data_IF_544980882655
#
_entry.id   IF_544980882655
#
_cell.length_a   1.000
_cell.length_b   1.000
_cell.length_c   1.000
_cell.angle_alpha   90.00
_cell.angle_beta   90.00
_cell.angle_gamma   90.00
#
_symmetry.space_group_name_H-M   'P 1'
#
loop_
_entity.id
_entity.type
_entity.pdbx_description
1 polymer ?
#
# COMPACT_ATOMS: atom_id res chain seq x y z
N UNK A 1 12.25 -9.87 -15.47
CA UNK A 1 13.26 -8.95 -15.90
C UNK A 1 13.34 -8.00 -14.60
N UNK A 2 14.73 -8.83 -14.02
CA UNK A 2 14.98 -7.57 -12.93
C UNK A 2 15.60 -6.24 -13.70
N UNK A 3 14.73 -4.91 -13.38
CA UNK A 3 15.01 -3.66 -13.68
C UNK A 3 16.52 -3.61 -12.88
N UNK A 4 17.65 -3.91 -13.42
CA UNK A 4 18.81 -3.49 -12.52
C UNK A 4 19.17 -1.69 -12.35
N UNK A 5 17.44 -0.84 -11.72
CA UNK A 5 18.43 0.58 -11.65
C UNK A 5 19.19 0.18 -10.19
N UNK A 6 20.53 0.22 -10.31
CA UNK A 6 21.43 1.10 -9.21
C UNK A 6 20.78 2.11 -8.75
N UNK A 7 20.19 2.18 -7.49
CA UNK A 7 20.10 3.78 -7.10
C UNK A 7 20.91 4.40 -7.04
N UNK A 8 21.44 5.01 -8.09
CA UNK A 8 22.96 5.73 -7.82
C UNK A 8 22.80 6.88 -6.55
N UNK A 9 23.64 6.93 -5.33
CA UNK A 9 23.30 7.97 -4.55
C UNK A 9 24.47 8.46 -4.72
N UNK A 10 24.04 9.87 -5.39
CA UNK A 10 24.45 11.27 -5.45
C UNK A 10 25.13 12.18 -4.30
N UNK A 11 25.63 13.27 -4.56
CA UNK A 11 25.71 14.25 -3.34
C UNK A 11 24.53 15.05 -3.36
N UNK A 12 23.55 15.28 -4.48
CA UNK A 12 22.57 15.77 -3.52
C UNK A 12 21.34 15.18 -2.98
N UNK A 13 21.72 13.58 -3.00
CA UNK A 13 20.90 12.76 -2.28
C UNK A 13 21.20 12.87 -0.97
N UNK A 14 22.73 12.88 -0.66
CA UNK A 14 23.48 13.18 0.70
C UNK A 14 23.25 14.26 1.01
N UNK A 15 23.11 15.21 0.58
CA UNK A 15 22.93 16.33 0.93
C UNK A 15 21.40 16.91 1.68
N UNK A 16 20.57 16.15 1.00
CA UNK A 16 19.33 16.52 1.26
C UNK A 16 18.66 15.49 2.23
N UNK A 17 19.29 14.43 3.01
CA UNK A 17 19.17 13.83 4.05
C UNK A 17 19.89 14.22 5.20
N UNK A 18 21.49 14.54 5.23
CA UNK A 18 21.90 15.06 5.97
C UNK A 18 21.24 16.71 6.25
N UNK A 19 20.30 17.50 5.30
CA UNK A 19 19.48 18.80 5.54
C UNK A 19 18.82 18.35 6.59
N UNK A 20 17.90 17.33 6.86
CA UNK A 20 17.27 16.93 7.95
C UNK A 20 17.75 15.73 9.37
N UNK A 21 19.02 15.56 8.90
CA UNK A 21 19.65 15.03 10.42
C UNK A 21 19.80 16.38 11.48
N UNK A 22 18.99 17.27 11.65
CA UNK A 22 18.86 18.10 12.59
C UNK A 22 17.31 18.34 12.93
N UNK A 23 17.47 18.75 14.85
CA UNK A 23 16.00 18.81 15.23
C UNK A 23 15.20 20.17 14.77
N UNK A 24 16.59 21.28 14.62
CA UNK A 24 15.70 22.72 14.95
C UNK A 24 15.05 22.51 13.05
N UNK A 25 15.90 21.87 12.04
CA UNK A 25 15.18 22.20 10.82
C UNK A 25 14.09 20.82 11.09
N UNK A 26 13.71 20.58 11.61
CA UNK A 26 12.36 19.25 11.69
C UNK A 26 11.44 20.12 12.74
N UNK A 27 11.75 21.26 13.08
CA UNK A 27 10.88 22.15 13.97
C UNK A 27 10.54 23.15 13.10
N UNK A 28 11.21 23.29 11.86
CA UNK A 28 10.87 24.29 11.39
C UNK A 28 10.00 24.09 10.12
N UNK A 29 9.98 22.57 9.52
CA UNK A 29 8.85 21.79 9.07
C UNK A 29 7.70 21.81 9.59
N UNK A 30 8.03 21.15 10.82
CA UNK A 30 6.84 20.94 12.11
C UNK A 30 5.98 22.27 11.91
N UNK A 31 6.66 23.79 12.32
CA UNK A 31 5.85 24.71 12.59
C UNK A 31 5.36 25.19 10.81
N UNK A 32 5.66 25.20 10.10
CA UNK A 32 4.94 25.25 8.48
C UNK A 32 3.79 24.13 8.27
N UNK A 33 3.46 22.88 8.89
CA UNK A 33 2.65 22.00 8.78
C UNK A 33 1.69 22.66 9.54
N UNK A 34 1.99 22.83 10.90
CA UNK A 34 1.01 23.05 12.35
C UNK A 34 0.04 24.34 11.73
N UNK A 35 0.58 25.90 11.32
CA UNK A 35 -0.11 26.59 10.66
C UNK A 35 -1.02 26.34 9.42
N UNK A 36 -0.30 25.11 8.35
CA UNK A 36 -1.24 24.73 7.44
C UNK A 36 -2.68 24.22 8.08
N UNK A 37 -2.48 23.38 9.25
CA UNK A 37 -3.67 22.64 9.99
C UNK A 37 -4.50 23.63 10.51
N UNK A 38 -3.99 24.49 11.52
CA UNK A 38 -4.97 25.38 12.17
C UNK A 38 -5.65 26.41 11.29
N UNK A 39 -5.09 26.36 9.41
CA UNK A 39 -6.16 27.67 9.27
C UNK A 39 -6.71 26.51 7.80
N UNK A 40 -6.59 25.01 8.02
CA UNK A 40 -7.16 24.27 7.79
C UNK A 40 -6.97 24.66 5.22
N UNK A 41 -5.85 25.28 5.10
CA UNK A 41 -5.49 25.14 3.56
C UNK A 41 -4.20 25.19 3.52
N UNK A 42 -4.10 24.06 2.50
CA UNK A 42 -2.79 24.05 2.08
C UNK A 42 -2.08 25.10 1.39
N UNK A 43 -0.81 24.72 1.25
CA UNK A 43 0.20 25.77 1.01
C UNK A 43 0.16 27.17 1.44
N UNK A 44 -0.46 27.40 3.06
CA UNK A 44 0.16 28.56 3.40
C UNK A 44 1.65 28.88 3.95
N UNK A 45 1.52 30.10 3.95
CA UNK A 45 3.03 30.94 4.06
C UNK A 45 2.96 31.82 5.59
N UNK A 46 4.12 31.48 5.89
CA UNK A 46 4.85 32.34 7.55
C UNK A 46 5.68 32.40 6.39
N UNK A 47 5.44 34.06 7.16
CA UNK A 47 6.84 35.41 6.57
C UNK A 47 8.18 34.74 7.83
N UNK A 48 9.39 35.25 7.53
CA UNK A 48 10.31 35.27 8.06
C UNK A 48 10.26 35.36 9.81
N UNK A 49 9.73 36.32 10.29
CA UNK A 49 9.19 36.76 11.71
C UNK A 49 8.54 36.04 12.34
N UNK A 50 7.50 34.80 11.72
CA UNK A 50 6.52 34.27 12.30
C UNK A 50 7.21 33.15 12.44
N UNK A 51 7.87 32.67 11.39
CA UNK A 51 8.67 31.56 11.64
C UNK A 51 9.39 31.20 12.63
N UNK A 52 10.38 32.33 12.88
CA UNK A 52 11.39 32.69 13.67
C UNK A 52 10.85 32.38 14.88
N UNK A 53 9.65 33.35 15.38
CA UNK A 53 8.79 33.11 16.69
C UNK A 53 8.65 32.01 16.68
N UNK A 54 8.06 31.17 15.84
CA UNK A 54 7.59 29.94 15.87
C UNK A 54 8.32 28.60 16.23
N UNK A 55 9.98 28.76 16.71
CA UNK A 55 10.69 28.01 16.91
C UNK A 55 11.79 28.66 18.28
N UNK A 56 12.28 27.25 18.78
CA UNK A 56 13.26 28.08 19.68
C UNK A 56 15.00 27.92 19.38
N UNK A 57 15.32 29.10 19.27
CA UNK A 57 16.46 28.94 18.53
C UNK A 57 17.06 30.45 19.00
N UNK A 58 18.56 30.45 19.16
CA UNK A 58 19.67 31.11 20.04
C UNK A 58 19.36 32.17 19.02
N UNK A 59 19.66 32.35 17.76
CA UNK A 59 19.67 33.84 17.23
C UNK A 59 19.30 33.89 15.92
N UNK A 60 18.59 35.34 15.23
CA UNK A 60 18.72 35.19 13.97
C UNK A 60 19.57 34.71 12.66
N UNK A 61 20.72 34.80 13.04
CA UNK A 61 21.91 34.32 12.16
C UNK A 61 21.98 32.94 12.36
N UNK A 62 21.50 32.10 13.54
CA UNK A 62 21.36 30.39 13.42
C UNK A 62 20.41 30.28 13.01
N UNK A 63 19.02 30.73 12.74
CA UNK A 63 17.46 30.28 12.22
C UNK A 63 17.53 30.68 11.06
N UNK A 64 18.16 31.20 10.34
CA UNK A 64 18.38 31.92 8.82
C UNK A 64 20.10 31.12 8.11
N UNK A 65 20.45 29.95 8.28
CA UNK A 65 21.18 29.27 8.20
C UNK A 65 20.86 27.88 8.55
N UNK A 66 19.49 27.56 9.66
CA UNK A 66 18.73 26.41 9.20
C UNK A 66 18.10 25.96 8.02
N UNK A 67 17.15 27.43 8.30
CA UNK A 67 16.25 27.96 7.13
C UNK A 67 16.69 27.71 5.63
N UNK A 68 17.82 28.07 5.34
CA UNK A 68 18.55 28.37 4.06
C UNK A 68 19.11 26.74 3.70
N UNK A 69 19.07 25.74 4.75
CA UNK A 69 19.46 24.51 4.03
C UNK A 69 18.13 24.15 4.16
N UNK A 70 17.05 24.44 4.32
CA UNK A 70 16.20 23.20 3.62
C UNK A 70 15.17 24.06 2.28
N UNK A 71 15.56 25.37 2.32
CA UNK A 71 14.59 26.24 1.12
C UNK A 71 15.25 25.54 -0.04
N UNK A 72 14.42 25.60 -1.24
CA UNK A 72 14.70 24.88 -2.35
C UNK A 72 13.55 23.20 -2.38
N UNK A 73 14.60 22.36 -1.64
CA UNK A 73 13.72 21.16 -1.45
C UNK A 73 12.71 20.74 -0.73
N UNK A 74 12.70 21.33 0.56
CA UNK A 74 11.89 20.99 1.43
C UNK A 74 10.86 22.14 1.60
N UNK A 75 11.11 23.23 2.20
CA UNK A 75 10.51 24.91 1.78
C UNK A 75 11.09 25.44 0.63
N UNK A 76 9.86 26.03 0.14
CA UNK A 76 9.65 27.36 -0.97
C UNK A 76 9.74 28.59 -0.49
N UNK A 77 10.48 29.01 -0.74
CA UNK A 77 10.30 30.75 -0.74
C UNK A 77 9.33 31.06 -1.47
N UNK A 78 8.57 32.48 -0.98
CA UNK A 78 7.70 33.28 -2.01
C UNK A 78 7.56 34.70 -1.56
N UNK A 79 7.22 34.95 -2.83
CA UNK A 79 6.76 36.86 -2.23
C UNK A 79 6.06 36.86 -0.37
N UNK A 80 5.30 35.83 -0.10
CA UNK A 80 4.38 36.03 1.20
C UNK A 80 5.12 35.08 2.25
N UNK A 81 6.49 34.63 2.01
CA UNK A 81 6.96 34.04 2.94
C UNK A 81 7.30 32.94 3.11
N UNK A 82 7.33 31.58 3.22
CA UNK A 82 8.03 30.11 3.24
C UNK A 82 7.00 29.20 3.76
N UNK A 83 6.90 28.63 2.10
CA UNK A 83 5.93 27.40 2.89
C UNK A 83 6.77 25.73 2.40
N UNK A 84 5.83 24.56 2.92
CA UNK A 84 6.50 23.42 2.39
C UNK A 84 6.37 23.04 0.80
N UNK A 85 7.26 22.54 0.25
CA UNK A 85 7.29 21.68 -0.54
C UNK A 85 6.76 20.76 -0.35
N UNK A 86 5.92 20.00 -1.68
CA UNK A 86 5.82 18.42 -2.20
C UNK A 86 6.41 17.47 -1.33
N UNK A 87 8.04 17.61 -0.70
CA UNK A 87 8.97 16.82 -0.37
C UNK A 87 9.05 16.96 1.26
N UNK A 88 8.52 18.00 1.46
CA UNK A 88 8.81 18.81 2.68
C UNK A 88 7.35 18.17 3.77
N UNK A 89 6.18 18.52 2.97
CA UNK A 89 5.20 17.61 3.00
C UNK A 89 4.82 16.55 3.41
N UNK A 90 5.66 15.60 2.46
CA UNK A 90 5.87 13.98 2.47
C UNK A 90 6.99 13.84 3.89
N UNK A 91 7.97 14.15 4.06
CA UNK A 91 8.81 14.39 5.33
C UNK A 91 7.96 14.58 6.49
N UNK A 92 6.96 15.78 6.85
CA UNK A 92 5.97 16.29 7.61
C UNK A 92 4.89 14.90 8.30
N UNK A 93 4.14 14.69 7.04
CA UNK A 93 3.75 13.32 7.19
C UNK A 93 4.53 11.97 7.68
N UNK A 94 5.60 11.74 7.17
CA UNK A 94 6.26 10.48 7.36
C UNK A 94 6.65 10.76 9.57
N UNK A 95 7.20 11.83 9.48
CA UNK A 95 7.22 12.42 10.83
C UNK A 95 5.95 12.40 11.91
N UNK A 96 5.00 13.01 11.75
CA UNK A 96 3.73 13.38 12.57
C UNK A 96 2.97 11.54 12.72
N UNK A 97 3.40 11.01 11.84
CA UNK A 97 2.33 9.81 11.21
C UNK A 97 3.55 8.88 12.33
N UNK A 98 4.80 8.93 12.52
CA UNK A 98 5.75 8.01 13.13
C UNK A 98 5.42 6.39 12.15
N UNK A 99 5.52 6.64 10.86
CA UNK A 99 4.97 5.42 10.30
C UNK A 99 6.97 4.69 9.60
N UNK A 100 7.48 5.28 10.15
CA UNK A 100 9.23 4.73 10.41
C UNK A 100 9.39 4.01 11.34
N UNK A 101 8.18 3.61 13.15
CA UNK A 101 8.60 3.33 14.04
C UNK A 101 8.36 2.09 13.87
N UNK A 102 8.84 1.33 14.40
CA UNK A 102 8.02 -0.01 14.74
C UNK A 102 6.83 -0.33 15.08
N UNK A 103 6.22 -1.52 15.27
CA UNK A 103 5.36 -2.36 16.15
C UNK A 103 5.73 -2.75 17.00
N UNK A 104 5.40 -2.95 18.46
CA UNK A 104 6.14 -3.98 19.24
C UNK A 104 4.60 -5.05 19.60
N UNK A 105 3.61 -4.31 19.94
CA UNK A 105 2.65 -5.37 20.13
C UNK A 105 1.14 -5.65 19.26
N UNK A 106 1.08 -6.50 18.93
CA UNK A 106 -0.39 -6.76 18.27
C UNK A 106 -0.18 -8.24 18.97
N UNK A 107 -1.77 -8.77 19.56
CA UNK A 107 -1.99 -9.73 19.54
C UNK A 107 -2.94 -11.01 18.55
N UNK A 108 -2.06 -12.09 18.43
CA UNK A 108 -2.83 -13.40 17.32
C UNK A 108 -3.79 -13.27 17.16
N UNK A 109 -4.58 -13.14 16.59
CA UNK A 109 -5.98 -13.41 16.50
C UNK A 109 -6.54 -14.54 15.21
N UNK A 110 -7.49 -15.30 15.55
CA UNK A 110 -7.98 -16.08 14.59
C UNK A 110 -8.77 -14.73 13.90
N UNK A 111 -8.94 -14.74 12.39
CA UNK A 111 -10.05 -14.24 11.21
C UNK A 111 -10.64 -15.42 10.57
N UNK A 112 -11.81 -15.06 9.76
CA UNK A 112 -12.41 -15.56 8.28
C UNK A 112 -11.95 -15.67 7.68
N UNK A 113 -12.20 -16.94 6.88
CA UNK A 113 -11.70 -16.70 5.74
C UNK A 113 -11.20 -18.75 5.61
N UNK A 114 -11.00 -18.48 4.21
CA UNK A 114 -10.11 -20.09 4.09
C UNK A 114 -8.87 -19.68 3.29
N UNK A 115 -8.01 -21.13 3.35
CA UNK A 115 -6.64 -21.21 3.03
C UNK A 115 -6.81 -21.17 1.63
N UNK A 116 -5.98 -20.83 0.81
CA UNK A 116 -5.96 -20.57 -0.44
C UNK A 116 -5.10 -21.71 -0.99
N UNK A 117 -4.49 -22.38 -0.22
CA UNK A 117 -3.91 -23.57 -0.50
C UNK A 117 -4.72 -25.02 0.25
N UNK A 118 -4.94 -24.89 1.37
CA UNK A 118 -5.54 -26.17 1.78
C UNK A 118 -6.87 -25.97 2.29
N UNK A 119 -7.55 -24.77 2.03
CA UNK A 119 -8.92 -24.81 1.84
C UNK A 119 -9.88 -24.92 3.22
N UNK A 120 -8.37 -24.88 4.40
CA UNK A 120 -9.31 -24.99 5.74
C UNK A 120 -9.65 -23.33 6.25
N UNK A 121 -10.53 -23.48 6.86
CA UNK A 121 -11.20 -22.16 7.27
C UNK A 121 -10.33 -22.04 8.79
N UNK A 122 -8.69 -22.02 8.56
CA UNK A 122 -8.15 -22.13 9.91
C UNK A 122 -7.35 -20.75 10.08
N UNK A 123 -7.39 -19.67 9.96
CA UNK A 123 -6.39 -18.58 9.54
C UNK A 123 -6.44 -17.79 11.03
N UNK A 124 -4.95 -17.15 10.76
CA UNK A 124 -4.35 -16.13 12.13
C UNK A 124 -4.14 -15.51 11.61
N UNK A 125 -4.60 -13.82 12.07
CA UNK A 125 -3.91 -12.90 11.87
C UNK A 125 -2.47 -12.45 13.08
N UNK A 126 -1.28 -12.17 12.53
CA UNK A 126 -0.15 -12.18 13.70
C UNK A 126 0.57 -11.24 13.17
N UNK A 127 1.49 -10.71 14.02
CA UNK A 127 2.47 -9.70 13.61
C UNK A 127 4.12 -10.47 14.36
N UNK A 128 4.77 -10.43 13.11
CA UNK A 128 6.20 -11.05 13.24
C UNK A 128 7.31 -10.49 12.75
N UNK A 129 8.31 -10.32 12.91
CA UNK A 129 9.27 -9.31 12.38
C UNK A 129 8.64 -8.47 11.42
N UNK A 130 7.72 -7.48 12.15
CA UNK A 130 7.09 -6.18 11.75
C UNK A 130 6.31 -6.36 10.71
N UNK A 131 5.93 -7.20 9.90
CA UNK A 131 5.48 -7.67 8.66
C UNK A 131 3.97 -8.03 9.89
N UNK A 132 2.68 -7.86 9.78
CA UNK A 132 1.55 -7.99 9.38
C UNK A 132 1.36 -9.54 8.72
N UNK A 133 0.69 -10.65 9.15
CA UNK A 133 0.47 -11.43 8.40
C UNK A 133 -0.53 -12.54 8.54
N UNK A 134 -1.46 -12.95 7.65
CA UNK A 134 -2.24 -14.14 7.46
C UNK A 134 -1.70 -15.05 7.26
N UNK A 135 -1.56 -16.28 8.17
CA UNK A 135 -1.10 -17.88 7.88
C UNK A 135 -2.02 -18.89 8.06
N UNK A 136 -2.28 -19.62 7.76
CA UNK A 136 -2.86 -21.05 8.27
C UNK A 136 -1.95 -21.42 9.09
N UNK A 137 -3.04 -22.49 10.39
CA UNK A 137 -2.35 -23.06 11.12
C UNK A 137 -2.48 -24.57 10.71
N UNK A 138 -3.32 -25.03 9.36
CA UNK A 138 -3.48 -26.28 9.14
C UNK A 138 -2.38 -27.09 8.07
N UNK A 139 -1.49 -25.87 7.03
CA UNK A 139 -0.46 -26.34 6.71
C UNK A 139 0.80 -25.01 6.34
N UNK A 140 0.53 -24.35 7.62
CA UNK A 140 1.91 -23.63 7.36
C UNK A 140 1.70 -22.16 6.51
N UNK A 141 0.95 -22.13 5.64
CA UNK A 141 1.00 -21.46 4.36
C UNK A 141 1.14 -19.92 4.87
N UNK A 142 1.64 -19.09 4.31
CA UNK A 142 1.65 -17.24 4.70
C UNK A 142 0.99 -17.03 3.81
N UNK A 143 -0.64 -16.52 3.43
CA UNK A 143 -1.34 -15.85 3.11
C UNK A 143 -1.76 -14.65 2.29
N UNK A 144 -1.00 -13.94 3.43
CA UNK A 144 -0.46 -12.40 3.17
C UNK A 144 0.93 -11.99 4.15
N UNK A 145 1.39 -11.38 3.48
CA UNK A 145 2.30 -10.60 4.15
C UNK A 145 2.51 -9.31 4.11
N UNK A 146 2.47 -8.03 4.58
CA UNK A 146 2.80 -6.50 4.61
C UNK A 146 3.38 -5.85 5.60
N UNK A 147 4.06 -4.79 5.59
CA UNK A 147 4.87 -4.46 6.61
C UNK A 147 3.48 -3.76 7.20
N UNK A 148 3.55 -3.31 8.49
CA UNK A 148 2.78 -3.11 9.63
C UNK A 148 3.34 -1.64 10.87
N UNK A 149 3.04 -0.66 10.26
CA UNK A 149 3.57 0.87 10.56
C UNK A 149 2.64 1.14 12.33
N UNK A 150 3.46 1.28 13.03
CA UNK A 150 3.44 1.86 14.41
C UNK A 150 1.91 2.78 14.05
N UNK A 151 2.03 3.68 13.10
CA UNK A 151 0.33 4.78 12.51
C UNK A 151 -0.25 3.79 12.55
N UNK A 152 -0.57 2.44 12.23
CA UNK A 152 -2.20 1.56 12.42
C UNK A 152 -2.35 1.20 13.66
N UNK A 153 -1.51 1.26 14.81
CA UNK A 153 -2.07 0.92 15.71
C UNK A 153 -2.72 1.65 16.62
N UNK A 154 -2.87 3.09 15.97
CA UNK A 154 -2.47 4.36 17.09
C UNK A 154 -4.02 4.13 17.07
N UNK A 155 -4.98 3.77 18.66
CA UNK A 155 -6.17 4.60 19.11
C UNK A 155 -7.01 3.19 18.54
N UNK A 156 -6.30 2.07 17.88
CA UNK A 156 -7.38 0.64 17.44
C UNK A 156 -7.41 -0.71 17.78
N UNK A 157 -8.63 -1.38 18.23
CA UNK A 157 -8.30 -2.75 18.82
C UNK A 157 -7.33 -3.75 17.55
N UNK A 158 -7.47 -4.86 17.94
CA UNK A 158 -6.97 -6.01 17.14
C UNK A 158 -7.59 -6.31 16.18
N UNK A 159 -8.77 -5.93 16.25
CA UNK A 159 -9.85 -6.26 15.44
C UNK A 159 -9.70 -5.18 14.67
N UNK A 160 -10.10 -3.63 14.65
CA UNK A 160 -10.11 -2.51 14.04
C UNK A 160 -8.65 -2.44 13.32
N UNK A 161 -7.27 -2.81 13.55
CA UNK A 161 -6.42 -2.98 13.09
C UNK A 161 -6.32 -3.90 11.89
N UNK A 162 -6.98 -5.43 12.22
CA UNK A 162 -7.46 -6.62 11.02
C UNK A 162 -7.99 -5.72 9.47
N UNK A 163 -9.28 -5.04 10.54
CA UNK A 163 -9.94 -4.95 9.31
C UNK A 163 -9.45 -3.78 8.17
N UNK A 164 -8.50 -2.53 9.05
CA UNK A 164 -7.97 -1.45 8.27
C UNK A 164 -6.63 -2.34 7.22
N UNK A 165 -6.44 -3.43 7.93
CA UNK A 165 -5.19 -3.90 6.65
C UNK A 165 -6.01 -4.16 5.24
N UNK A 166 -7.25 -4.71 5.74
CA UNK A 166 -7.79 -5.60 4.42
C UNK A 166 -8.38 -3.81 3.49
N UNK A 167 -8.93 -3.11 3.62
CA UNK A 167 -8.94 -2.00 3.42
C UNK A 167 -7.86 -1.10 2.73
N UNK A 168 -6.61 -1.52 3.31
CA UNK A 168 -5.43 -1.06 2.75
C UNK A 168 -5.07 -2.05 1.54
N UNK A 169 -5.12 -3.03 1.29
CA UNK A 169 -5.11 -3.97 0.52
C UNK A 169 -5.88 -3.59 -1.09
N UNK A 170 -7.14 -3.54 -0.60
CA UNK A 170 -7.84 -2.84 -1.86
C UNK A 170 -7.08 -1.75 -2.28
N UNK A 171 -7.26 -0.76 -1.49
CA UNK A 171 -6.87 0.70 -1.97
C UNK A 171 -5.49 0.31 -2.66
N UNK A 172 -4.54 -0.53 -2.46
CA UNK A 172 -3.30 -0.70 -3.49
C UNK A 172 -3.81 -1.49 -4.54
N UNK A 173 -4.48 -2.29 -4.46
CA UNK A 173 -4.90 -3.00 -5.36
C UNK A 173 -5.56 -2.22 -6.60
N UNK A 174 -6.33 -1.09 -6.61
CA UNK A 174 -7.10 0.12 -7.13
C UNK A 174 -6.05 0.65 -7.64
N UNK A 175 -4.56 0.97 -7.17
CA UNK A 175 -4.02 1.58 -7.61
C UNK A 175 -3.18 0.99 -8.91
N UNK A 176 -3.01 -0.54 -8.57
CA UNK A 176 -2.04 -1.53 -9.31
C UNK A 176 -2.65 -1.57 -10.77
N UNK A 177 -4.21 -1.91 -10.74
CA UNK A 177 -5.35 -1.97 -11.76
C UNK A 177 -4.86 -0.45 -12.98
N UNK A 178 -4.37 0.13 -12.36
CA UNK A 178 -3.72 1.80 -13.19
C UNK A 178 -2.71 2.06 -13.69
N UNK A 179 -1.81 0.67 -13.57
CA UNK A 179 -0.26 0.51 -13.45
C UNK A 179 0.27 1.45 -12.58
N UNK A 180 -0.27 2.05 -11.36
CA UNK A 180 -0.01 3.49 -10.35
C UNK A 180 0.80 2.18 -9.51
N UNK A 181 1.87 2.53 -8.92
CA UNK A 181 3.02 1.92 -7.69
C UNK A 181 1.96 2.49 -6.35
N UNK A 182 1.64 2.02 -5.50
CA UNK A 182 0.99 2.32 -4.34
C UNK A 182 1.83 3.37 -3.47
N UNK A 183 3.19 3.15 -3.51
CA UNK A 183 4.37 3.36 -2.93
C UNK A 183 4.78 4.90 -3.20
N UNK A 184 4.78 4.86 -4.24
CA UNK A 184 5.96 6.32 -4.85
C UNK A 184 4.62 6.93 -6.55
N UNK A 185 3.76 6.28 -6.98
CA UNK A 185 2.87 6.68 -7.47
C UNK A 185 3.59 6.41 -8.94
N UNK A 186 4.92 6.09 -9.22
CA UNK A 186 5.65 5.55 -10.39
C UNK A 186 4.98 4.26 -11.13
N UNK A 187 5.45 3.99 -12.76
CA UNK A 187 4.93 3.22 -13.73
C UNK A 187 5.12 1.68 -12.58
N UNK A 188 4.33 0.76 -12.76
CA UNK A 188 4.24 -0.62 -12.93
C UNK A 188 4.13 -1.68 -13.98
N UNK A 189 4.81 -2.57 -13.69
CA UNK A 189 4.66 -3.85 -14.60
C UNK A 189 4.11 -5.10 -14.09
N UNK A 190 2.98 -5.44 -15.00
CA UNK A 190 2.50 -6.41 -14.13
C UNK A 190 2.91 -7.73 -15.15
N UNK A 191 3.57 -8.95 -14.33
CA UNK A 191 3.31 -10.34 -14.96
C UNK A 191 2.69 -11.19 -13.96
N UNK A 192 2.44 -12.64 -14.93
CA UNK A 192 1.63 -13.64 -14.08
C UNK A 192 2.64 -14.68 -13.86
N UNK A 193 3.06 -15.15 -12.28
CA UNK A 193 3.86 -15.91 -12.16
C UNK A 193 3.12 -17.26 -10.92
N UNK A 194 3.92 -18.21 -10.99
CA UNK A 194 3.15 -19.13 -10.27
C UNK A 194 3.51 -19.19 -8.51
N UNK A 195 3.02 -19.23 -8.01
CA UNK A 195 3.28 -19.84 -6.52
C UNK A 195 2.80 -21.13 -5.87
N UNK A 196 3.95 -21.89 -5.20
CA UNK A 196 3.88 -23.07 -4.88
C UNK A 196 3.75 -23.46 -3.39
N UNK A 197 2.74 -24.29 -2.53
CA UNK A 197 2.93 -24.30 -1.49
C UNK A 197 2.42 -25.71 -1.40
N UNK A 198 3.33 -26.79 -1.00
CA UNK A 198 3.07 -27.83 -0.76
C UNK A 198 2.16 -28.75 -1.89
N UNK A 199 2.66 -28.66 -2.83
CA UNK A 199 2.37 -29.35 -4.27
C UNK A 199 0.77 -28.95 -4.65
N UNK A 200 0.59 -27.80 -4.13
CA UNK A 200 -0.79 -27.10 -4.57
C UNK A 200 -0.11 -25.16 -5.47
N UNK A 201 -0.56 -25.10 -6.28
CA UNK A 201 -0.07 -23.84 -7.20
C UNK A 201 -0.86 -22.76 -7.48
N UNK A 202 -1.01 -21.53 -7.13
CA UNK A 202 -2.01 -20.79 -7.62
C UNK A 202 -0.93 -19.56 -8.68
N UNK A 203 -1.75 -19.06 -9.61
CA UNK A 203 -1.22 -18.16 -10.26
C UNK A 203 -1.44 -16.53 -9.84
N UNK A 204 -0.08 -15.85 -9.70
CA UNK A 204 -0.43 -14.58 -9.23
C UNK A 204 -0.08 -13.66 -10.05
N UNK A 205 -0.64 -12.22 -9.96
CA UNK A 205 -0.07 -11.04 -10.47
C UNK A 205 0.94 -10.39 -9.86
N UNK A 206 2.19 -10.34 -10.54
CA UNK A 206 3.61 -9.63 -9.89
C UNK A 206 3.44 -8.55 -10.50
N UNK A 207 3.20 -7.56 -9.86
CA UNK A 207 3.15 -6.17 -9.82
C UNK A 207 4.57 -5.29 -9.22
N UNK A 208 5.59 -4.95 -10.75
CA UNK A 208 6.93 -4.70 -9.95
C UNK A 208 7.19 -2.76 -10.23
N UNK A 209 7.42 -2.31 -9.28
CA UNK A 209 7.43 -0.61 -9.82
C UNK A 209 8.48 -0.39 -10.37
N UNK A 210 8.71 0.18 -11.34
CA UNK A 210 10.13 0.61 -12.40
C UNK A 210 10.86 1.63 -11.50
N UNK A 211 10.39 2.34 -10.34
CA UNK A 211 11.13 3.80 -9.76
C UNK A 211 11.31 2.96 -8.56
N UNK A 212 10.87 2.66 -7.44
CA UNK A 212 10.93 2.45 -6.30
C UNK A 212 11.72 0.80 -5.97
N UNK A 213 11.05 -0.01 -6.64
CA UNK A 213 11.25 -1.44 -7.22
C UNK A 213 10.38 -1.89 -6.20
N UNK A 214 9.39 -1.43 -5.63
CA UNK A 214 7.96 -2.50 -5.05
C UNK A 214 7.48 -2.97 -5.21
N UNK A 215 7.37 -4.28 -5.00
CA UNK A 215 6.64 -5.49 -5.49
C UNK A 215 5.79 -6.21 -4.86
N UNK A 216 4.32 -6.46 -5.96
CA UNK A 216 3.21 -6.65 -5.25
C UNK A 216 2.53 -7.56 -6.04
N UNK A 217 2.26 -8.98 -5.03
CA UNK A 217 1.58 -10.41 -5.28
C UNK A 217 0.30 -10.20 -5.38
N UNK A 218 -0.60 -10.49 -6.51
CA UNK A 218 -2.40 -10.80 -5.87
C UNK A 218 -2.51 -12.15 -7.07
N UNK A 219 -3.54 -13.10 -6.28
CA UNK A 219 -4.22 -14.20 -7.38
C UNK A 219 -5.19 -13.34 -8.61
N UNK A 220 -4.94 -13.85 -9.39
CA UNK A 220 -5.64 -13.36 -10.70
C UNK A 220 -6.78 -13.62 -10.75
N UNK A 221 -7.69 -14.22 -9.59
CA UNK A 221 -9.14 -14.20 -9.20
C UNK A 221 -9.38 -12.76 -8.87
N UNK A 222 -8.20 -12.29 -8.75
CA UNK A 222 -8.73 -11.10 -7.98
C UNK A 222 -9.32 -10.13 -9.14
N UNK A 223 -8.43 -9.91 -10.24
CA UNK A 223 -9.14 -9.16 -11.23
C UNK A 223 -10.04 -9.33 -11.91
N UNK A 224 -10.65 -10.80 -12.21
CA UNK A 224 -11.54 -11.34 -12.12
C UNK A 224 -12.69 -10.63 -11.49
N UNK A 225 -12.66 -10.53 -10.17
CA UNK A 225 -13.70 -10.10 -8.95
C UNK A 225 -13.59 -8.69 -9.28
N UNK A 226 -12.86 -7.83 -9.73
CA UNK A 226 -13.17 -6.27 -10.32
C UNK A 226 -13.87 -6.27 -11.46
N UNK A 227 -13.90 -7.17 -12.40
CA UNK A 227 -14.52 -6.91 -13.33
C UNK A 227 -16.06 -6.30 -13.16
N UNK A 228 -16.70 -5.21 -14.22
CA UNK A 228 -18.03 -4.65 -13.64
C UNK A 228 -18.77 -5.72 -13.34
N UNK A 229 -19.42 -6.93 -14.30
CA UNK A 229 -19.97 -7.53 -14.29
C UNK A 229 -20.26 -8.76 -13.14
N UNK A 230 -18.65 -8.52 -12.52
CA UNK A 230 -18.56 -9.48 -11.34
C UNK A 230 -18.96 -9.12 -10.10
N UNK A 231 -18.62 -7.90 -10.01
CA UNK A 231 -18.80 -6.89 -9.03
C UNK A 231 -20.19 -6.73 -8.44
N UNK A 232 -21.36 -6.73 -10.35
CA UNK A 232 -22.22 -6.27 -9.90
C UNK A 232 -23.18 -7.73 -9.49
N UNK A 233 -22.63 -8.64 -9.59
CA UNK A 233 -23.26 -9.89 -9.11
C UNK A 233 -22.77 -10.11 -7.79
N UNK A 234 -21.55 -9.65 -7.31
CA UNK A 234 -21.51 -9.61 -5.75
C UNK A 234 -22.03 -8.86 -5.41
N UNK A 235 -22.65 -7.44 -5.47
CA UNK A 235 -23.32 -6.74 -4.78
C UNK A 235 -24.95 -7.41 -5.32
N UNK A 236 -25.52 -7.72 -6.00
CA UNK A 236 -26.66 -8.29 -5.85
C UNK A 236 -26.93 -9.65 -5.01
N UNK A 237 -25.69 -9.83 -4.59
CA UNK A 237 -26.06 -10.97 -3.32
C UNK A 237 -25.64 -10.83 -2.32
N UNK A 238 -25.11 -9.60 -2.27
CA UNK A 238 -24.99 -8.66 -0.61
C UNK A 238 -23.59 -9.07 -0.51
N UNK A 239 -22.97 -9.15 -1.21
CA UNK A 239 -21.28 -9.29 -1.44
C UNK A 239 -20.75 -7.94 -1.79
N UNK A 240 -20.22 -7.10 -0.99
CA UNK A 240 -19.23 -5.89 -1.18
C UNK A 240 -18.00 -6.35 -1.10
N UNK A 241 -17.29 -6.46 -2.16
CA UNK A 241 -16.22 -6.99 -2.20
C UNK A 241 -14.85 -6.10 -1.60
N UNK A 242 -14.86 -4.67 -1.50
CA UNK A 242 -14.34 -4.07 -0.99
C UNK A 242 -14.05 -4.04 0.54
N UNK A 243 -15.37 -4.37 1.12
CA UNK A 243 -15.64 -5.09 2.59
C UNK A 243 -15.23 -6.12 2.87
N UNK A 244 -15.01 -7.20 1.77
CA UNK A 244 -14.61 -8.38 2.16
C UNK A 244 -12.88 -8.51 2.21
N UNK A 245 -12.38 -8.30 3.28
CA UNK A 245 -10.41 -8.52 3.15
C UNK A 245 -10.01 -9.72 1.91
N UNK A 246 -8.95 -9.23 2.13
CA UNK A 246 -8.68 -10.46 0.57
C UNK A 246 -8.31 -11.79 0.95
N UNK A 247 -8.24 -12.24 2.15
CA UNK A 247 -7.79 -13.56 2.74
C UNK A 247 -9.06 -14.12 3.33
N UNK A 248 -10.53 -13.04 3.27
CA UNK A 248 -11.80 -13.95 3.58
C UNK A 248 -12.20 -14.45 1.77
N UNK A 249 -11.94 -13.01 0.56
CA UNK A 249 -12.09 -13.70 -0.86
C UNK A 249 -11.45 -14.97 -1.45
N UNK A 250 -10.50 -15.66 -0.57
CA UNK A 250 -10.10 -16.69 -0.80
C UNK A 250 -10.85 -17.79 -0.49
N UNK A 251 -11.95 -17.47 0.02
CA UNK A 251 -12.85 -18.63 0.25
C UNK A 251 -13.98 -18.76 -0.81
N UNK A 252 -13.94 -18.25 -2.00
CA UNK A 252 -15.14 -17.76 -3.49
C UNK A 252 -13.67 -18.13 -4.29
N UNK A 253 -12.05 -18.03 -3.94
CA UNK A 253 -11.41 -18.90 -5.29
C UNK A 253 -11.04 -20.53 -5.14
N UNK A 254 -11.36 -21.12 -3.08
CA UNK A 254 -11.13 -21.87 -2.89
C UNK A 254 -12.56 -22.75 -2.74
N UNK A 255 -14.06 -22.29 -3.23
CA UNK A 255 -14.83 -22.82 -3.68
C UNK A 255 -15.46 -22.92 -5.08
N UNK A 256 -16.68 -23.83 -5.12
CA UNK A 256 -17.15 -23.43 -6.46
C UNK A 256 -17.63 -22.10 -7.13
N UNK A 257 -17.47 -20.95 -6.20
CA UNK A 257 -17.52 -20.05 -6.82
C UNK A 257 -17.01 -19.62 -7.98
N UNK A 258 -15.74 -19.38 -7.63
CA UNK A 258 -14.53 -18.92 -8.40
C UNK A 258 -14.01 -20.20 -9.48
N UNK A 259 -13.95 -21.18 -10.34
CA UNK A 259 -13.45 -21.84 -10.95
C UNK A 259 -12.43 -21.38 -11.71
N UNK A 260 -11.10 -21.12 -11.91
CA UNK A 260 -10.14 -21.26 -12.25
C UNK A 260 -9.57 -22.17 -13.73
N UNK A 261 -10.27 -21.85 -14.78
CA UNK A 261 -8.96 -22.90 -15.44
C UNK A 261 -7.99 -22.17 -16.71
N UNK A 262 -6.69 -22.55 -16.37
CA UNK A 262 -5.48 -22.23 -17.19
C UNK A 262 -5.17 -23.05 -18.76
N UNK A 263 -5.34 -21.85 -19.11
CA UNK A 263 -5.81 -22.06 -21.10
C UNK A 263 -4.04 -22.68 -21.48
N UNK A 264 -3.10 -21.24 -21.13
CA UNK A 264 -1.82 -21.22 -21.27
C UNK A 264 -0.63 -20.53 -20.80
N UNK A 265 0.70 -20.98 -20.30
CA UNK A 265 1.23 -20.53 -19.50
C UNK A 265 1.85 -19.08 -20.02
N UNK A 266 2.55 -19.24 -21.31
CA UNK A 266 3.32 -18.59 -22.22
C UNK A 266 2.58 -18.56 -23.80
N UNK A 267 1.87 -17.63 -24.50
CA UNK A 267 1.30 -16.51 -23.46
C UNK A 267 0.53 -16.70 -22.23
N UNK A 268 0.52 -16.23 -21.33
CA UNK A 268 -0.41 -16.47 -20.27
C UNK A 268 -2.15 -16.14 -20.60
N UNK A 269 -2.53 -17.10 -20.73
CA UNK A 269 -4.45 -17.03 -21.26
C UNK A 269 -4.82 -18.09 -20.14
N UNK A 270 -6.08 -17.78 -19.46
CA UNK A 270 -6.98 -17.92 -18.21
C UNK A 270 -8.29 -18.46 -18.45
N UNK A 271 -9.58 -19.04 -18.43
CA UNK A 271 -10.63 -18.73 -18.20
C UNK A 271 -11.34 -18.72 -16.69
N UNK A 272 -12.54 -18.23 -16.42
CA UNK A 272 -13.02 -18.49 -15.24
C UNK A 272 -14.67 -18.32 -15.59
N UNK A 273 -15.22 -19.67 -14.68
CA UNK A 273 -16.24 -19.59 -14.21
C UNK A 273 -16.52 -19.11 -13.17
N UNK A 274 -17.93 -17.76 -12.89
CA UNK A 274 -17.75 -17.45 -11.52
C UNK A 274 -19.42 -17.37 -11.66
N UNK A 275 -19.89 -17.88 -10.62
CA UNK A 275 -20.75 -18.78 -10.52
C UNK A 275 -21.70 -18.24 -8.71
N UNK A 276 -21.90 -17.30 -8.16
CA UNK A 276 -22.77 -16.85 -6.97
C UNK A 276 -24.13 -17.25 -7.24
N UNK A 277 -24.12 -18.05 -6.58
CA UNK A 277 -25.78 -19.03 -6.72
C UNK A 277 -26.45 -19.37 -7.59
N UNK A 278 -25.96 -20.20 -8.49
CA UNK A 278 -26.63 -20.70 -10.01
C UNK A 278 -26.83 -20.22 -11.02
N UNK A 279 -26.03 -18.95 -11.33
CA UNK A 279 -26.09 -17.99 -12.48
C UNK A 279 -24.91 -17.87 -12.86
N UNK A 280 -24.32 -18.03 -13.70
CA UNK A 280 -22.75 -18.43 -14.20
C UNK A 280 -22.30 -17.15 -15.49
N UNK A 281 -21.30 -16.72 -15.03
CA UNK A 281 -20.61 -15.95 -16.23
C UNK A 281 -19.57 -16.22 -16.17
N UNK A 282 -18.79 -16.58 -17.16
CA UNK A 282 -17.44 -16.98 -18.06
C UNK A 282 -16.91 -15.73 -18.09
N UNK A 283 -15.78 -15.75 -17.98
CA UNK A 283 -14.52 -14.49 -18.40
C UNK A 283 -13.28 -14.72 -18.53
N UNK A 284 -12.60 -14.21 -19.27
CA UNK A 284 -11.41 -14.64 -19.74
C UNK A 284 -10.35 -13.90 -19.84
N UNK A 285 -8.78 -13.80 -19.41
CA UNK A 285 -7.78 -13.06 -19.19
C UNK A 285 -6.31 -13.56 -20.21
N UNK A 286 -6.28 -12.47 -21.07
CA UNK A 286 -4.99 -12.66 -22.00
C UNK A 286 -3.59 -12.27 -21.30
N UNK A 287 -2.66 -12.41 -21.95
CA UNK A 287 -1.15 -12.31 -21.44
C UNK A 287 -1.42 -10.67 -20.90
N UNK A 288 -2.32 -9.68 -20.90
CA UNK A 288 -1.91 -8.37 -20.83
C UNK A 288 -2.75 -8.25 -19.49
N UNK A 289 -3.37 -8.88 -19.08
CA UNK A 289 -3.90 -9.37 -18.07
C UNK A 289 -5.29 -8.31 -17.78
N UNK A 290 -6.35 -8.44 -18.94
CA UNK A 290 -7.31 -7.91 -19.51
C UNK A 290 -8.69 -9.01 -19.30
N UNK A 291 -9.64 -8.38 -18.65
CA UNK A 291 -10.78 -9.38 -19.07
C UNK A 291 -11.80 -9.25 -19.42
N UNK A 292 -11.83 -10.25 -19.99
CA UNK A 292 -13.22 -10.09 -20.96
C UNK A 292 -14.62 -11.21 -20.78
N UNK A 293 -15.68 -10.48 -21.15
CA UNK A 293 -16.43 -11.38 -21.03
C UNK A 293 -16.65 -12.68 -22.12
N UNK A 294 -16.35 -14.09 -21.32
CA UNK A 294 -16.54 -14.70 -22.28
C UNK A 294 -17.63 -15.55 -22.96
N UNK A 295 -18.13 -15.84 -24.36
CA UNK A 295 -19.21 -16.34 -24.91
C UNK A 295 -18.76 -17.89 -24.77
#
# INVERSE_FOLDING_TARGET
MVVDQNVQIDQGVVDAVNALGNSKRLEILLALDKVEQEHQKPWHTMSFTELYDAIDVDSTSQFSYHLDQLVGQFVSETADGYRLTYSGNKIVRTIVSGVYESTSTFEDSEVSGACLFCGEASLLATLDAEQFRIRCTSCDATLVTDFFPKSQTRGRTTAEIIESVGYRIWSMYIQLRGDVCPECFGRVDTTVDVYEHNGKSHHLHISSCRECQHIVSIPIEVTVAFHPAVLHRFWEHGISLLDVPLWEFFEYIVSDVIVTDIVSDDPFAATFEITPNDETIYLKMDDTGTVSIGL
#
